data_IF_993026157942
#
_entry.id   IF_993026157942
#
_cell.length_a   1.000
_cell.length_b   1.000
_cell.length_c   1.000
_cell.angle_alpha   90.00
_cell.angle_beta   90.00
_cell.angle_gamma   90.00
#
_symmetry.space_group_name_H-M   'P 1'
#
loop_
_entity.id
_entity.type
_entity.pdbx_description
1 polymer ?
#
# COMPACT_ATOMS: atom_id res chain seq x y z
N UNK A 1 -2.80 -35.32 25.22
CA UNK A 1 -2.65 -34.26 25.47
C UNK A 1 -2.54 -33.06 25.12
N UNK A 2 -0.90 -33.07 24.87
CA UNK A 2 -0.22 -31.76 24.63
C UNK A 2 -0.87 -31.99 22.84
N UNK A 3 -1.21 -33.13 22.46
CA UNK A 3 -1.02 -33.13 20.69
C UNK A 3 -2.29 -31.63 20.54
N UNK A 4 -3.33 -31.95 20.93
CA UNK A 4 -4.65 -30.88 20.77
C UNK A 4 -3.83 -29.48 20.30
N UNK A 5 -3.48 -28.81 21.32
CA UNK A 5 -2.87 -27.57 21.54
C UNK A 5 -2.11 -27.44 20.43
N UNK A 6 -1.33 -28.07 19.82
CA UNK A 6 -0.53 -27.91 18.51
C UNK A 6 -1.42 -27.67 17.15
N UNK A 7 -2.62 -28.36 17.20
CA UNK A 7 -3.18 -28.46 15.99
C UNK A 7 -3.76 -26.99 16.12
N UNK A 8 -4.48 -26.61 17.53
CA UNK A 8 -5.47 -25.42 17.55
C UNK A 8 -4.32 -23.96 17.51
N UNK A 9 -3.24 -24.08 17.79
CA UNK A 9 -2.84 -22.95 17.41
C UNK A 9 -2.37 -22.76 15.86
N UNK A 10 -2.18 -23.48 15.30
CA UNK A 10 -1.94 -23.29 13.56
C UNK A 10 -2.84 -22.42 13.10
N UNK A 11 -4.44 -23.22 13.44
CA UNK A 11 -5.38 -22.61 12.94
C UNK A 11 -5.56 -21.19 13.39
N UNK A 12 -5.32 -20.72 14.49
CA UNK A 12 -5.47 -19.38 14.19
C UNK A 12 -4.22 -18.64 13.84
N UNK A 13 -3.08 -18.63 13.52
CA UNK A 13 -2.12 -17.91 13.26
C UNK A 13 -2.87 -17.54 11.06
N UNK A 14 -3.50 -19.14 10.60
CA UNK A 14 -3.78 -19.04 9.64
C UNK A 14 -4.55 -18.34 9.45
N UNK A 15 -5.67 -17.78 9.99
CA UNK A 15 -6.87 -17.09 10.11
C UNK A 15 -6.31 -15.33 10.05
N UNK A 16 -5.39 -15.41 10.90
CA UNK A 16 -4.65 -13.92 10.89
C UNK A 16 -4.01 -13.69 9.12
N UNK A 17 -3.33 -14.68 8.75
CA UNK A 17 -2.43 -14.43 7.53
C UNK A 17 -2.83 -13.84 6.87
N UNK A 18 -4.31 -13.25 6.29
CA UNK A 18 -5.09 -12.93 5.74
C UNK A 18 -4.89 -11.65 5.64
N UNK A 19 -4.43 -10.91 6.70
CA UNK A 19 -4.70 -9.58 6.83
C UNK A 19 -3.11 -9.07 6.83
N UNK A 20 -3.58 -7.38 6.78
CA UNK A 20 -2.64 -6.73 6.09
C UNK A 20 -2.06 -5.98 6.90
N UNK A 21 -0.73 -5.50 7.07
CA UNK A 21 -0.10 -4.40 8.75
C UNK A 21 1.12 -4.37 8.03
N UNK A 22 1.33 -3.08 7.62
CA UNK A 22 2.22 -2.80 7.18
C UNK A 22 2.63 -1.55 7.71
N UNK A 23 3.73 -0.91 7.78
CA UNK A 23 4.86 0.11 8.41
C UNK A 23 5.66 0.48 7.53
N UNK A 24 6.12 1.69 6.89
CA UNK A 24 7.21 2.04 6.05
C UNK A 24 7.44 3.50 6.05
N UNK A 25 8.78 3.81 6.24
CA UNK A 25 8.99 4.96 6.77
C UNK A 25 10.54 5.28 5.56
N UNK A 26 10.45 6.21 4.76
CA UNK A 26 11.46 6.38 3.64
C UNK A 26 11.10 8.28 3.47
N UNK A 27 12.14 8.29 2.52
CA UNK A 27 12.29 10.16 2.17
C UNK A 27 12.08 10.23 0.72
N UNK A 28 11.28 11.01 0.29
CA UNK A 28 10.99 10.91 -1.23
C UNK A 28 11.60 12.50 -1.22
N UNK A 29 12.36 12.97 -2.69
CA UNK A 29 12.94 13.90 -3.31
C UNK A 29 11.94 14.71 -3.89
N UNK A 30 12.05 16.27 -4.10
CA UNK A 30 11.05 16.80 -5.12
C UNK A 30 11.28 16.03 -6.63
N UNK A 31 9.77 15.93 -6.99
CA UNK A 31 9.94 15.55 -8.27
C UNK A 31 10.26 13.79 -8.35
N UNK A 32 10.74 13.24 -7.23
CA UNK A 32 10.66 11.14 -7.19
C UNK A 32 9.43 11.05 -6.27
N UNK A 33 9.71 9.79 -6.72
CA UNK A 33 8.72 8.73 -6.19
C UNK A 33 9.12 7.62 -5.64
N UNK A 34 8.48 7.07 -4.88
CA UNK A 34 8.85 5.83 -4.27
C UNK A 34 8.32 5.05 -4.00
N UNK A 35 7.82 3.31 -4.37
CA UNK A 35 7.23 2.77 -4.53
C UNK A 35 6.61 1.78 -3.42
N UNK A 36 5.97 1.31 -3.21
CA UNK A 36 6.02 0.44 -1.87
C UNK A 36 5.17 -1.10 -2.50
N UNK A 37 5.73 -2.14 -2.67
CA UNK A 37 5.01 -3.28 -3.21
C UNK A 37 4.81 -4.04 -2.30
N UNK A 38 3.39 -4.22 -2.57
CA UNK A 38 2.49 -4.93 -1.32
C UNK A 38 2.28 -6.93 -2.18
N UNK A 39 2.46 -7.74 -1.36
CA UNK A 39 1.76 -9.09 -1.26
C UNK A 39 0.21 -9.64 -1.63
N UNK A 40 -0.04 -10.34 -2.66
CA UNK A 40 -1.02 -10.00 -3.05
C UNK A 40 -2.24 -10.70 -1.61
N UNK A 41 -3.35 -10.08 -1.48
CA UNK A 41 -3.89 -11.07 -0.15
C UNK A 41 -4.91 -12.00 -0.65
N UNK A 42 -4.74 -12.87 0.25
CA UNK A 42 -5.67 -14.52 0.15
C UNK A 42 -6.86 -13.94 -0.25
N UNK A 43 -7.59 -13.14 0.16
CA UNK A 43 -9.07 -13.05 0.33
C UNK A 43 -9.18 -11.25 -0.29
N UNK A 44 -10.08 -10.78 -0.64
CA UNK A 44 -10.62 -9.68 -0.80
C UNK A 44 -10.21 -8.60 0.44
N UNK A 45 -9.74 -7.66 0.49
CA UNK A 45 -9.35 -6.99 1.85
C UNK A 45 -9.66 -5.28 1.61
N UNK A 46 -10.55 -4.76 2.55
CA UNK A 46 -10.44 -3.38 2.55
C UNK A 46 -9.93 -2.52 3.70
N UNK A 47 -8.89 -1.88 3.19
CA UNK A 47 -7.08 -1.59 3.83
C UNK A 47 -7.89 0.14 3.61
N UNK A 48 -7.30 0.07 4.70
CA UNK A 48 -6.99 1.48 5.37
C UNK A 48 -5.29 2.03 5.47
N UNK A 49 -5.19 3.13 4.59
CA UNK A 49 -4.29 3.46 4.27
C UNK A 49 -3.50 4.75 4.86
N UNK A 50 -2.88 5.07 6.01
CA UNK A 50 -2.37 6.67 6.34
C UNK A 50 -1.14 7.27 6.32
N UNK A 51 -1.37 8.24 5.77
CA UNK A 51 -0.03 9.02 5.28
C UNK A 51 0.32 9.99 6.11
N UNK A 52 1.57 10.21 6.48
CA UNK A 52 2.40 11.11 7.46
C UNK A 52 3.10 11.70 6.61
N UNK A 53 3.53 12.81 6.29
CA UNK A 53 4.79 13.64 5.96
C UNK A 53 4.71 14.88 6.51
N UNK A 54 5.88 15.47 6.29
CA UNK A 54 6.59 16.91 6.76
C UNK A 54 6.50 17.64 5.79
N UNK A 55 6.19 17.08 4.38
CA UNK A 55 6.34 17.51 3.17
C UNK A 55 4.53 17.48 2.78
N UNK A 56 3.86 18.44 1.52
CA UNK A 56 3.06 17.68 1.10
C UNK A 56 3.89 16.82 -0.04
N UNK A 57 3.02 15.87 -0.32
CA UNK A 57 3.73 14.58 -1.40
C UNK A 57 2.19 14.39 -1.98
N UNK A 58 1.84 13.72 -2.59
CA UNK A 58 0.87 12.47 -3.63
C UNK A 58 1.39 11.48 -3.59
N UNK A 59 -0.21 10.87 -3.12
CA UNK A 59 -0.23 9.06 -2.33
C UNK A 59 -1.11 8.60 -3.84
N UNK A 60 -0.80 7.27 -4.66
CA UNK A 60 -2.15 6.53 -5.49
C UNK A 60 -1.52 5.35 -5.18
N UNK A 61 -2.68 4.59 -4.90
CA UNK A 61 -2.61 2.63 -4.50
C UNK A 61 -3.62 2.48 -5.91
N UNK A 62 -2.15 1.39 -6.33
CA UNK A 62 -3.00 0.99 -7.94
C UNK A 62 -2.14 -0.17 -7.90
N UNK A 63 -3.41 -0.85 -8.81
CA UNK A 63 -2.81 -2.50 -9.00
C UNK A 63 -1.74 -2.88 -9.61
N UNK A 64 -1.36 -3.89 -8.97
CA UNK A 64 0.31 -3.83 -9.85
C UNK A 64 -0.11 -4.50 -11.44
N UNK A 65 -1.17 -4.84 -11.56
CA UNK A 65 -2.00 -5.73 -13.18
C UNK A 65 -1.98 -4.16 -14.06
N UNK A 66 -2.41 -3.48 -13.62
CA UNK A 66 -2.18 -2.05 -14.51
C UNK A 66 -1.11 -1.18 -14.44
N UNK A 67 -0.25 -1.82 -13.75
CA UNK A 67 1.43 -1.07 -14.26
C UNK A 67 1.83 -1.33 -15.36
N UNK A 68 2.08 -0.32 -16.48
CA UNK A 68 3.11 -0.80 -17.11
C UNK A 68 4.19 -1.75 -17.22
N UNK A 69 4.53 -2.61 -17.97
CA UNK A 69 5.35 -3.57 -18.00
C UNK A 69 6.76 -2.88 -18.62
N UNK A 70 7.92 -3.37 -17.95
CA UNK A 70 9.29 -2.56 -18.01
C UNK A 70 9.31 -1.17 -17.69
N UNK A 71 8.20 -0.80 -17.21
CA UNK A 71 8.66 0.98 -16.81
C UNK A 71 8.37 1.06 -15.45
N UNK A 72 9.44 1.06 -14.73
CA UNK A 72 9.73 1.57 -13.50
C UNK A 72 9.15 3.02 -13.46
N UNK A 73 9.34 4.01 -14.02
CA UNK A 73 9.35 5.20 -14.13
C UNK A 73 7.66 5.12 -14.92
N UNK A 74 6.62 5.18 -14.18
CA UNK A 74 5.39 5.77 -15.09
C UNK A 74 4.65 6.74 -14.46
N UNK A 75 3.87 7.67 -15.11
CA UNK A 75 3.32 8.31 -14.48
C UNK A 75 1.41 8.10 -14.19
N UNK A 76 1.66 8.05 -12.78
CA UNK A 76 0.43 7.58 -12.10
C UNK A 76 -0.79 8.48 -12.54
N UNK A 77 -0.85 9.34 -13.12
CA UNK A 77 -1.85 10.29 -13.41
C UNK A 77 -2.28 9.65 -15.00
N UNK A 78 -1.32 9.41 -15.61
CA UNK A 78 -1.66 8.82 -16.89
C UNK A 78 -2.68 7.32 -17.02
N UNK A 79 -2.46 6.57 -15.79
CA UNK A 79 -3.31 5.45 -15.65
C UNK A 79 -4.50 5.42 -16.03
N UNK A 80 -5.29 4.91 -16.78
CA UNK A 80 -6.66 4.97 -17.12
C UNK A 80 -7.76 3.94 -16.10
N UNK A 81 -6.93 2.73 -15.84
CA UNK A 81 -7.53 1.82 -15.24
C UNK A 81 -6.43 1.53 -13.57
N UNK A 82 -7.07 1.14 -12.76
CA UNK A 82 -6.03 0.69 -11.64
C UNK A 82 -5.91 1.37 -10.48
N UNK A 83 -5.99 2.57 -10.59
CA UNK A 83 -5.95 3.60 -9.37
C UNK A 83 -7.06 3.22 -8.56
N UNK A 84 -7.09 2.97 -7.43
CA UNK A 84 -7.74 2.49 -6.31
C UNK A 84 -8.15 3.35 -5.02
N UNK A 85 -6.97 4.64 -4.99
CA UNK A 85 -7.55 5.13 -3.96
C UNK A 85 -6.69 6.27 -4.62
N UNK A 86 -6.38 7.97 -4.23
CA UNK A 86 -5.05 8.90 -4.62
C UNK A 86 -5.79 9.98 -3.73
N UNK A 87 -4.59 10.81 -3.22
CA UNK A 87 -5.33 11.85 -2.71
C UNK A 87 -3.75 12.93 -3.44
N UNK A 88 -3.75 13.43 -3.35
CA UNK A 88 -2.92 14.89 -4.07
C UNK A 88 -2.30 15.80 -3.30
N UNK A 89 -1.35 16.27 -3.06
CA UNK A 89 -0.62 17.54 -2.17
C UNK A 89 -1.12 17.39 -0.72
N UNK A 90 -0.54 16.54 0.08
CA UNK A 90 -1.15 16.49 1.50
C UNK A 90 -0.10 15.73 2.10
N UNK A 91 -0.08 16.86 3.55
CA UNK A 91 0.84 16.13 4.48
C UNK A 91 0.48 15.35 5.29
N UNK A 92 -1.03 15.00 5.55
CA UNK A 92 -1.68 13.72 6.23
C UNK A 92 -2.62 13.77 5.59
N UNK A 93 -2.92 12.25 4.74
CA UNK A 93 -4.00 11.24 4.52
C UNK A 93 -4.54 10.12 4.74
N UNK A 94 -5.64 9.94 4.84
CA UNK A 94 -6.04 8.26 5.11
C UNK A 94 -6.97 8.16 3.94
N UNK A 95 -6.73 6.98 3.18
CA UNK A 95 -7.59 6.35 1.68
C UNK A 95 -8.08 4.76 2.68
N UNK A 96 -9.13 4.09 1.94
CA UNK A 96 -9.94 3.43 2.08
C UNK A 96 -9.36 2.73 0.61
N UNK A 97 -9.03 1.76 0.20
CA UNK A 97 -8.87 0.97 -0.94
C UNK A 97 -9.58 -0.43 -0.96
N UNK A 98 -10.28 -1.25 -1.50
CA UNK A 98 -10.70 -2.11 -1.47
C UNK A 98 -9.69 -3.35 -2.61
N UNK A 99 -8.93 -4.23 -2.01
CA UNK A 99 -7.93 -4.50 -2.73
C UNK A 99 -8.36 -6.65 -2.88
N UNK A 100 -8.70 -6.48 -4.93
CA UNK A 100 -9.35 -7.88 -4.46
C UNK A 100 -8.29 -9.41 -4.22
N UNK A 101 -9.19 -9.84 -4.09
CA UNK A 101 -8.36 -11.53 -3.81
C UNK A 101 -7.30 -11.39 -4.86
N UNK A 102 -5.93 -12.18 -4.70
CA UNK A 102 -4.85 -12.72 -5.14
C UNK A 102 -4.17 -11.58 -6.19
N UNK A 103 -4.99 -10.05 -6.02
CA UNK A 103 -3.81 -9.00 -6.65
C UNK A 103 -3.00 -8.04 -5.64
N UNK A 104 -1.90 -7.80 -6.13
CA UNK A 104 -0.84 -7.60 -6.06
C UNK A 104 -1.22 -6.22 -6.45
N UNK A 105 -0.42 -5.09 -5.50
CA UNK A 105 -0.76 -3.36 -5.04
C UNK A 105 0.58 -3.30 -5.02
N UNK A 106 0.58 -1.55 -5.34
CA UNK A 106 1.42 -1.12 -4.86
C UNK A 106 0.98 0.95 -4.53
N UNK A 107 1.85 1.13 -3.61
CA UNK A 107 1.60 2.31 -2.45
C UNK A 107 2.65 3.28 -3.29
N UNK A 108 2.25 4.39 -4.15
CA UNK A 108 3.39 4.85 -4.90
C UNK A 108 2.90 6.74 -4.14
N UNK A 109 4.00 7.18 -4.05
CA UNK A 109 4.09 8.36 -3.10
C UNK A 109 5.16 8.91 -3.87
N UNK A 110 5.45 10.72 -4.53
CA UNK A 110 5.59 11.22 -5.06
C UNK A 110 5.89 12.53 -4.57
N UNK A 111 6.98 13.03 -4.23
CA UNK A 111 7.51 14.21 -3.76
C UNK A 111 7.08 15.82 -4.74
N UNK A 112 6.60 16.56 -4.06
CA UNK A 112 6.06 17.75 -4.78
C UNK A 112 7.38 18.71 -4.95
N UNK A 113 7.22 20.30 -4.12
CA UNK A 113 8.08 20.52 -4.26
C UNK A 113 9.50 20.47 -3.27
N UNK A 114 9.21 20.10 -2.23
CA UNK A 114 10.76 19.48 -1.26
C UNK A 114 10.69 18.22 -0.95
N UNK A 115 11.66 17.91 -0.48
CA UNK A 115 12.33 16.56 -0.11
C UNK A 115 11.48 16.38 1.10
N UNK A 116 10.59 14.94 1.05
CA UNK A 116 9.49 14.31 2.40
C UNK A 116 9.95 13.36 2.83
N UNK A 117 10.10 13.50 4.18
CA UNK A 117 9.88 12.28 5.13
C UNK A 117 8.50 11.50 5.27
N UNK A 118 8.31 10.84 4.89
CA UNK A 118 6.91 10.09 4.59
C UNK A 118 6.70 8.45 5.34
N UNK A 119 5.71 8.57 6.09
CA UNK A 119 5.06 7.44 6.67
C UNK A 119 3.99 7.12 6.39
N UNK A 120 4.15 5.59 5.51
CA UNK A 120 2.80 4.84 5.35
C UNK A 120 2.28 3.60 6.33
N UNK A 121 1.24 3.63 6.32
CA UNK A 121 0.84 2.71 7.25
C UNK A 121 -0.44 1.91 6.71
N UNK A 122 -0.52 0.54 6.40
CA UNK A 122 -1.49 -0.28 5.58
C UNK A 122 -1.95 -0.83 6.66
N UNK A 123 -3.18 -0.93 7.45
CA UNK A 123 -3.72 -1.92 7.79
C UNK A 123 -5.41 -2.30 7.10
N UNK A 124 -5.29 -4.14 7.29
CA UNK A 124 -6.90 -4.31 7.08
C UNK A 124 -7.61 -3.68 7.77
N UNK A 125 -9.19 -3.62 7.72
CA UNK A 125 -10.18 -3.36 8.32
C UNK A 125 -11.09 -4.62 8.76
#
# INVERSE_FOLDING_TARGET
MKLRWLAFFILVPLAGCSKIHEQRSFTVEPGGSHSLQITAPLSEQKLQIALTSDQPVNIWVILEKNIPEGKEDFDPETLKEGVVAKEKDKKEATLTATIPAKEKFRVYVDGVKKKASVTVKIDSQ
#
